data_IF_990353761583
#
_entry.id   IF_990353761583
#
_cell.length_a   1.000
_cell.length_b   1.000
_cell.length_c   1.000
_cell.angle_alpha   90.00
_cell.angle_beta   90.00
_cell.angle_gamma   90.00
#
_symmetry.space_group_name_H-M   'P 1'
#
loop_
_entity.id
_entity.type
_entity.pdbx_description
1 polymer ?
#
# COMPACT_ATOMS: atom_id res chain seq x y z
N UNK A 1 -13.82 7.94 -19.19
CA UNK A 1 -12.62 8.79 -17.47
C UNK A 1 -12.72 8.06 -16.31
N UNK A 2 -14.20 7.36 -15.43
CA UNK A 2 -14.01 6.75 -14.43
C UNK A 2 -13.12 5.21 -14.33
N UNK A 3 -13.27 4.88 -15.31
CA UNK A 3 -12.41 3.55 -15.17
C UNK A 3 -11.52 3.98 -15.06
N UNK A 4 -10.73 4.97 -16.19
CA UNK A 4 -8.94 5.50 -15.96
C UNK A 4 -8.84 5.24 -14.99
N UNK A 5 -9.64 6.50 -14.17
CA UNK A 5 -8.58 6.91 -13.08
C UNK A 5 -8.54 5.64 -11.89
N UNK A 6 -9.84 4.49 -11.94
CA UNK A 6 -9.72 3.53 -10.76
C UNK A 6 -9.00 2.92 -11.34
N UNK A 7 -8.29 2.61 -12.22
CA UNK A 7 -7.02 2.01 -13.22
C UNK A 7 -5.74 2.50 -12.66
N UNK A 8 -5.84 3.62 -12.57
CA UNK A 8 -4.77 4.64 -12.23
C UNK A 8 -4.55 4.43 -10.67
N UNK A 9 -5.75 4.48 -9.99
CA UNK A 9 -5.66 4.43 -8.55
C UNK A 9 -4.96 3.12 -7.66
N UNK A 10 -5.62 1.90 -8.90
CA UNK A 10 -4.96 0.80 -8.43
C UNK A 10 -3.80 0.42 -8.83
N UNK A 11 -3.11 1.22 -9.65
CA UNK A 11 -1.91 0.74 -9.95
C UNK A 11 -1.32 1.34 -9.12
N UNK A 12 -1.32 2.66 -8.72
CA UNK A 12 -0.91 3.41 -7.41
C UNK A 12 -0.38 2.63 -5.87
N UNK A 13 -1.78 1.72 -5.91
CA UNK A 13 -1.52 0.97 -4.99
C UNK A 13 -0.32 -0.12 -5.44
N UNK A 14 0.11 -0.54 -6.44
CA UNK A 14 0.95 -1.30 -6.88
C UNK A 14 2.77 -0.39 -6.15
N UNK A 15 2.22 0.87 -6.62
CA UNK A 15 3.52 1.59 -6.58
C UNK A 15 3.75 1.97 -4.99
N UNK A 16 2.98 2.19 -4.65
CA UNK A 16 2.70 2.42 -2.89
C UNK A 16 3.67 1.24 -2.33
N UNK A 17 3.20 -0.31 -2.62
CA UNK A 17 4.10 -1.11 -2.11
C UNK A 17 5.20 -1.21 -2.23
N UNK A 18 5.74 -0.95 -3.68
CA UNK A 18 7.38 -0.64 -3.82
C UNK A 18 7.95 0.05 -3.36
N UNK A 19 7.56 1.35 -3.41
CA UNK A 19 7.85 2.46 -2.65
C UNK A 19 7.79 1.83 -1.07
N UNK A 20 6.85 1.54 -0.22
CA UNK A 20 6.83 1.04 1.12
C UNK A 20 7.91 -0.19 1.14
N UNK A 21 8.33 -1.15 0.34
CA UNK A 21 9.21 -1.99 0.59
C UNK A 21 10.31 -1.53 0.36
N UNK A 22 10.67 -0.69 -0.63
CA UNK A 22 11.78 0.21 -0.40
C UNK A 22 12.67 1.02 0.45
N UNK A 23 11.88 1.77 1.07
CA UNK A 23 12.11 2.51 2.12
C UNK A 23 11.64 2.08 3.56
N UNK A 24 11.85 0.85 3.70
CA UNK A 24 11.69 0.36 5.01
C UNK A 24 12.95 -0.25 5.96
N UNK A 25 14.21 0.04 5.20
CA UNK A 25 15.58 -0.05 5.83
C UNK A 25 15.95 1.26 5.55
N UNK A 26 15.59 2.30 5.15
CA UNK A 26 16.04 3.50 5.14
C UNK A 26 16.97 3.69 6.74
N UNK A 27 17.96 4.19 6.18
CA UNK A 27 19.31 5.30 7.80
C UNK A 27 19.43 5.86 7.48
N UNK A 28 19.65 6.94 8.04
CA UNK A 28 19.93 8.33 8.37
C UNK A 28 20.68 8.57 9.63
N UNK A 29 22.31 8.33 9.15
CA UNK A 29 23.42 8.52 10.37
C UNK A 29 23.54 7.12 10.99
N UNK A 30 23.11 5.83 10.14
CA UNK A 30 23.25 4.98 10.78
C UNK A 30 21.83 4.05 11.57
N UNK A 31 21.36 5.56 12.32
CA UNK A 31 19.82 4.97 12.74
C UNK A 31 18.71 4.77 11.78
N UNK A 32 18.08 3.67 11.96
CA UNK A 32 16.80 2.79 11.13
C UNK A 32 16.07 3.91 11.40
N UNK A 33 15.21 4.34 10.50
CA UNK A 33 13.98 5.10 10.34
C UNK A 33 13.01 4.29 8.91
N UNK A 34 11.73 4.03 9.41
CA UNK A 34 10.77 3.01 8.38
C UNK A 34 10.33 3.73 7.90
N UNK A 35 10.66 5.00 7.03
CA UNK A 35 9.77 5.71 6.19
C UNK A 35 8.55 5.23 5.67
N UNK A 36 9.18 3.82 4.50
CA UNK A 36 7.78 2.94 3.78
C UNK A 36 6.85 3.20 4.50
N UNK A 37 6.84 2.94 5.79
CA UNK A 37 5.39 2.37 6.94
C UNK A 37 4.54 3.84 6.66
N UNK A 38 5.59 4.97 6.75
CA UNK A 38 4.83 6.09 6.88
C UNK A 38 4.39 6.71 5.40
N UNK A 39 5.03 6.81 4.84
CA UNK A 39 4.71 6.50 3.16
C UNK A 39 3.18 6.09 2.67
N UNK A 40 3.42 4.36 2.96
CA UNK A 40 2.58 3.86 2.71
C UNK A 40 1.22 3.71 3.47
N UNK A 41 1.32 4.71 4.49
CA UNK A 41 0.04 4.60 5.46
C UNK A 41 -1.12 5.94 4.58
N UNK A 42 -0.05 6.93 4.66
CA UNK A 42 -0.72 8.06 4.02
C UNK A 42 -1.10 7.80 2.64
N UNK A 43 -0.11 7.63 1.56
CA UNK A 43 -0.38 7.54 0.23
C UNK A 43 -1.64 6.41 0.23
N UNK A 44 -1.69 5.19 1.22
CA UNK A 44 -3.29 4.31 0.97
C UNK A 44 -4.08 5.41 1.03
N UNK A 45 -4.21 5.69 2.44
CA UNK A 45 -5.55 6.89 2.69
C UNK A 45 -5.86 7.87 1.27
N UNK A 46 -4.75 8.61 1.12
CA UNK A 46 -5.12 9.32 -0.31
C UNK A 46 -5.87 8.64 -1.27
N UNK A 47 -5.53 7.10 -1.74
CA UNK A 47 -5.89 6.57 -2.66
C UNK A 47 -7.20 5.85 -2.33
N UNK A 48 -7.80 5.77 -1.40
CA UNK A 48 -8.82 5.29 -0.91
C UNK A 48 -10.13 6.57 -1.10
N UNK A 49 -9.42 7.68 -0.26
CA UNK A 49 -10.30 8.58 -0.38
C UNK A 49 -10.91 9.64 -1.53
N UNK A 50 -9.25 9.11 -2.46
CA UNK A 50 -9.77 9.81 -4.23
C UNK A 50 -10.69 8.66 -4.59
N UNK A 51 -10.39 6.81 -4.60
CA UNK A 51 -11.20 6.38 -5.27
C UNK A 51 -12.89 6.32 -4.83
N UNK A 52 -13.18 6.87 -3.38
CA UNK A 52 -14.31 6.72 -3.04
C UNK A 52 -15.54 8.32 -3.81
N UNK A 53 -14.51 8.90 -4.41
CA UNK A 53 -15.16 10.00 -5.36
C UNK A 53 -15.48 9.23 -6.93
N UNK A 54 -14.30 8.23 -6.80
CA UNK A 54 -14.89 7.83 -8.78
C UNK A 54 -15.21 6.51 -8.74
N UNK A 55 -15.22 5.90 -7.67
CA UNK A 55 -15.67 4.35 -7.88
C UNK A 55 -17.87 4.50 -7.99
N UNK A 56 -17.92 3.19 -8.46
CA UNK A 56 -19.36 3.27 -8.68
C UNK A 56 -19.74 2.73 -7.45
N UNK A 57 -19.74 2.01 -6.35
CA UNK A 57 -19.79 1.96 -5.11
C UNK A 57 -18.42 1.61 -3.89
N UNK A 58 -18.56 2.39 -2.61
CA UNK A 58 -17.96 2.05 -1.31
C UNK A 58 -16.81 0.89 -1.94
N UNK A 59 -17.70 -0.22 -1.76
CA UNK A 59 -16.66 -1.80 -1.84
C UNK A 59 -15.50 -1.15 -2.67
N UNK A 60 -16.12 -1.18 -4.43
CA UNK A 60 -15.00 -0.56 -5.08
C UNK A 60 -13.81 0.26 -4.64
N UNK A 61 -13.90 1.52 -4.03
CA UNK A 61 -13.07 2.01 -3.41
C UNK A 61 -11.74 1.40 -2.75
N UNK A 62 -12.22 0.15 -2.31
CA UNK A 62 -10.74 -0.85 -1.68
C UNK A 62 -9.91 -1.45 -2.68
N UNK A 63 -10.18 -1.02 -3.55
CA UNK A 63 -9.53 -2.27 -4.89
C UNK A 63 -7.72 -1.67 -4.93
N UNK A 64 -7.48 0.19 -4.61
CA UNK A 64 -6.19 0.19 -4.81
C UNK A 64 -5.60 -0.66 -3.52
N UNK A 65 -5.87 -0.74 -2.08
CA UNK A 65 -5.60 -1.47 -1.17
C UNK A 65 -5.12 -3.26 -1.27
N UNK A 66 -6.23 -3.70 -2.09
CA UNK A 66 -5.87 -4.97 -2.65
C UNK A 66 -4.82 -5.04 -3.71
N UNK A 67 -4.42 -3.99 -4.52
CA UNK A 67 -3.16 -4.36 -4.91
C UNK A 67 -1.96 -4.20 -4.08
N UNK A 68 -2.21 -2.92 -3.33
CA UNK A 68 -0.91 -3.15 -2.34
C UNK A 68 -0.83 -4.10 -1.96
N UNK A 69 -2.16 -4.75 -0.98
CA UNK A 69 -1.72 -6.18 -0.66
C UNK A 69 -0.85 -7.30 -1.33
N UNK A 70 -1.36 -7.61 -2.50
CA UNK A 70 -1.13 -8.67 -3.36
C UNK A 70 0.12 -8.74 -3.69
N UNK A 71 0.93 -7.04 -4.14
CA UNK A 71 1.59 -6.72 -4.16
C UNK A 71 3.25 -7.29 -3.54
N UNK A 72 2.45 -6.74 -2.28
CA UNK A 72 3.55 -6.87 -1.17
C UNK A 72 3.00 -8.30 -0.96
N UNK A 73 2.53 -9.31 -0.74
CA UNK A 73 2.52 -10.66 -1.21
C UNK A 73 3.37 -11.21 -2.19
N UNK A 74 3.52 -11.06 -3.17
CA UNK A 74 4.28 -10.79 -4.31
C UNK A 74 5.74 -10.70 -4.08
N UNK A 75 6.47 -9.42 -3.34
CA UNK A 75 7.52 -8.91 -3.08
C UNK A 75 8.09 -10.10 -1.94
N UNK A 76 7.22 -10.88 -0.85
CA UNK A 76 7.39 -12.20 0.22
C UNK A 76 8.35 -13.38 -0.44
N UNK A 77 8.11 -13.47 -2.04
CA UNK A 77 8.74 -14.47 -3.08
C UNK A 77 10.15 -13.73 -3.32
N UNK A 78 10.84 -15.01 -2.75
CA UNK A 78 12.98 -14.11 -3.18
C UNK A 78 12.86 -13.84 -4.77
N UNK A 79 13.89 -13.53 -4.86
CA UNK A 79 14.19 -13.17 -6.46
C UNK A 79 14.85 -14.84 -7.35
N UNK A 80 15.31 -14.86 -8.08
CA UNK A 80 16.07 -16.14 -8.61
C UNK A 80 17.36 -15.90 -8.20
N UNK A 81 17.97 -14.89 -7.72
CA UNK A 81 19.38 -15.16 -7.42
C UNK A 81 19.57 -15.69 -5.83
N UNK A 82 17.98 -16.09 -4.98
CA UNK A 82 18.18 -16.02 -4.04
C UNK A 82 17.62 -14.74 -2.89
N UNK A 83 17.73 -13.48 -3.31
CA UNK A 83 17.44 -12.15 -3.64
C UNK A 83 16.42 -11.99 -2.54
N UNK A 84 16.03 -11.56 -1.35
CA UNK A 84 14.37 -11.41 -0.31
C UNK A 84 14.50 -9.85 -0.37
N UNK A 85 13.26 -9.43 -0.49
CA UNK A 85 12.69 -7.77 -0.22
C UNK A 85 12.90 -7.45 1.38
N UNK A 86 11.82 -8.70 1.72
CA UNK A 86 11.87 -8.41 3.12
C UNK A 86 12.22 -9.04 4.11
N UNK A 87 12.53 -8.77 5.48
CA UNK A 87 13.19 -9.87 6.77
C UNK A 87 12.46 -9.89 7.67
N UNK A 88 12.65 -10.60 8.45
CA UNK A 88 12.02 -10.33 10.00
C UNK A 88 10.27 -10.08 9.82
N UNK A 89 9.73 -9.64 10.56
CA UNK A 89 8.27 -8.64 10.97
C UNK A 89 8.18 -7.60 9.95
N UNK A 90 8.91 -7.39 8.86
CA UNK A 90 8.67 -5.79 8.21
C UNK A 90 7.37 -5.83 7.14
N UNK A 91 7.31 -7.01 6.50
CA UNK A 91 5.84 -6.92 5.30
C UNK A 91 4.48 -7.15 6.68
N UNK A 92 4.81 -7.81 7.54
CA UNK A 92 3.57 -7.37 8.56
C UNK A 92 3.22 -6.19 8.76
N UNK A 93 4.04 -5.66 9.58
CA UNK A 93 4.08 -4.19 9.63
C UNK A 93 3.73 -3.38 8.63
N UNK A 94 4.23 -3.36 7.11
CA UNK A 94 3.66 -2.51 6.32
C UNK A 94 2.77 -2.73 5.72
N UNK A 95 1.98 -3.94 5.60
CA UNK A 95 0.64 -4.28 5.57
C UNK A 95 -0.26 -3.72 6.35
N UNK A 96 -0.39 -3.72 8.05
CA UNK A 96 -0.99 -3.56 8.69
C UNK A 96 -1.27 -2.05 8.83
N UNK A 97 0.21 -1.23 8.50
CA UNK A 97 0.22 0.32 8.93
C UNK A 97 -0.55 0.98 6.91
N UNK A 98 0.29 0.04 5.77
CA UNK A 98 -0.26 0.51 4.88
C UNK A 98 -1.88 0.41 4.78
N UNK A 99 -2.44 -0.49 5.56
CA UNK A 99 -4.42 -0.87 5.18
C UNK A 99 -5.35 -0.46 6.25
N UNK A 100 -4.99 -0.11 7.36
CA UNK A 100 -5.63 -0.17 8.80
C UNK A 100 -6.44 1.25 8.47
N UNK A 101 -5.20 2.45 8.43
CA UNK A 101 -5.72 4.01 8.46
C UNK A 101 -6.74 3.72 7.37
N UNK A 102 -6.32 3.35 5.70
CA UNK A 102 -6.99 3.61 5.07
C UNK A 102 -8.81 2.76 4.92
N UNK A 103 -8.71 1.43 5.26
CA UNK A 103 -9.52 0.82 5.86
C UNK A 103 -10.46 1.59 6.75
N UNK A 104 -10.32 2.15 7.58
CA UNK A 104 -10.77 3.07 8.54
C UNK A 104 -11.90 3.71 7.62
N UNK A 105 -11.17 4.17 6.87
CA UNK A 105 -11.91 5.81 6.39
C UNK A 105 -12.93 5.13 5.34
N UNK A 106 -12.63 3.94 4.54
CA UNK A 106 -13.79 3.18 4.03
C UNK A 106 -15.11 2.63 4.70
N UNK A 107 -14.51 2.40 5.84
CA UNK A 107 -15.60 1.60 6.75
C UNK A 107 -16.94 2.40 6.97
N UNK A 108 -16.01 4.18 7.03
CA UNK A 108 -16.66 5.58 7.54
C UNK A 108 -17.85 5.54 6.24
N UNK A 109 -17.97 5.60 5.33
CA UNK A 109 -18.24 5.83 4.01
C UNK A 109 -19.02 4.77 3.46
N UNK A 110 -19.10 3.65 4.09
CA UNK A 110 -19.59 2.18 3.72
C UNK A 110 -21.38 2.07 4.72
N UNK A 111 -20.68 2.86 5.98
CA UNK A 111 -22.05 3.37 7.00
C UNK A 111 -23.00 4.19 6.33
#
# INVERSE_FOLDING_TARGET
>A
MRGTVMAALIFDGVISAILGAALLNTRFGGVLVPLGLIISAVLNVLLVWSALQWAPTPRWAGAPLWAFVATTMVLLFGGPGGDVVFTGFWPVLLIVIGVLPAAYILRRADL
#
